data_IF_630471723450
#
_entry.id   IF_630471723450
#
_cell.length_a   1.000
_cell.length_b   1.000
_cell.length_c   1.000
_cell.angle_alpha   90.00
_cell.angle_beta   90.00
_cell.angle_gamma   90.00
#
_symmetry.space_group_name_H-M   'P 1'
#
loop_
_entity.id
_entity.type
_entity.pdbx_description
1 polymer ?
#
# COMPACT_ATOMS: atom_id res chain seq x y z
N UNK A 1 -9.58 -14.63 -10.00
CA UNK A 1 -7.88 -14.77 -10.40
C UNK A 1 -6.88 -15.59 -10.05
N UNK A 2 -6.70 -16.40 -10.67
CA UNK A 2 -5.36 -17.32 -10.00
C UNK A 2 -4.84 -17.49 -8.63
N UNK A 3 -5.22 -18.26 -7.70
CA UNK A 3 -4.25 -18.16 -6.22
C UNK A 3 -2.57 -18.13 -6.56
N UNK A 4 -2.41 -17.17 -5.72
CA UNK A 4 -0.55 -17.52 -6.10
C UNK A 4 -0.14 -18.80 -5.23
N UNK A 5 0.12 -19.85 -5.38
CA UNK A 5 0.50 -20.57 -4.41
C UNK A 5 1.99 -21.20 -4.38
N UNK A 6 3.13 -20.23 -4.94
CA UNK A 6 4.32 -20.46 -4.88
C UNK A 6 5.05 -18.83 -4.14
N UNK A 7 6.40 -19.16 -3.74
CA UNK A 7 7.10 -18.00 -3.29
C UNK A 7 7.68 -17.42 -4.60
N UNK A 8 8.19 -17.83 -5.59
CA UNK A 8 8.38 -17.39 -6.92
C UNK A 8 7.19 -16.42 -7.16
N UNK A 9 6.12 -16.99 -7.43
CA UNK A 9 4.88 -16.22 -8.03
C UNK A 9 4.35 -14.86 -7.24
N UNK A 10 4.57 -15.01 -6.00
CA UNK A 10 4.27 -13.83 -5.10
C UNK A 10 5.65 -13.06 -5.27
N UNK A 11 6.45 -13.13 -5.74
CA UNK A 11 8.02 -12.40 -6.17
C UNK A 11 8.03 -11.18 -7.30
N UNK A 12 7.32 -12.47 -8.67
CA UNK A 12 7.08 -11.86 -9.85
C UNK A 12 6.16 -10.98 -10.16
N UNK A 13 5.00 -10.91 -8.94
CA UNK A 13 3.96 -10.15 -8.86
C UNK A 13 4.44 -8.55 -8.40
N UNK A 14 5.07 -9.09 -7.30
CA UNK A 14 6.36 -8.05 -6.37
C UNK A 14 6.84 -6.98 -7.36
N UNK A 15 7.71 -8.14 -8.16
CA UNK A 15 8.59 -6.52 -9.40
C UNK A 15 7.67 -6.27 -10.42
N UNK A 16 6.59 -6.90 -10.68
CA UNK A 16 5.35 -6.25 -12.03
C UNK A 16 4.96 -4.91 -11.08
N UNK A 17 4.31 -5.03 -9.71
CA UNK A 17 3.81 -4.42 -9.10
C UNK A 17 4.48 -3.09 -9.04
N UNK A 18 6.19 -3.37 -8.70
CA UNK A 18 7.00 -2.21 -8.33
C UNK A 18 7.53 -1.87 -10.02
N UNK A 19 7.06 -2.43 -11.16
CA UNK A 19 7.78 -1.89 -11.87
C UNK A 19 6.56 -1.35 -13.05
N UNK A 20 5.68 -1.01 -12.37
CA UNK A 20 4.34 -0.69 -12.78
C UNK A 20 4.07 1.26 -12.59
N UNK A 21 5.06 1.02 -11.87
CA UNK A 21 5.52 2.83 -11.05
C UNK A 21 7.02 2.88 -11.45
N UNK A 22 7.17 4.60 -12.06
CA UNK A 22 8.40 5.06 -12.83
C UNK A 22 9.20 4.98 -11.39
N UNK A 23 8.88 5.85 -10.38
CA UNK A 23 9.40 5.89 -9.35
C UNK A 23 9.71 5.38 -8.38
N UNK A 24 9.21 4.02 -8.34
CA UNK A 24 9.57 3.25 -7.00
C UNK A 24 10.93 2.64 -6.45
N UNK A 25 10.97 3.33 -5.14
CA UNK A 25 11.74 3.00 -3.84
C UNK A 25 10.89 2.25 -2.91
N UNK A 26 11.52 1.78 -2.59
CA UNK A 26 10.56 0.88 -0.97
C UNK A 26 11.50 1.91 -0.02
N UNK A 27 9.80 2.43 0.41
CA UNK A 27 9.97 3.69 1.89
C UNK A 27 10.76 3.18 2.50
N UNK A 28 11.11 4.14 3.58
CA UNK A 28 11.93 3.76 4.91
C UNK A 28 10.92 3.07 5.93
N UNK A 29 9.36 3.42 5.86
CA UNK A 29 8.29 2.90 6.46
C UNK A 29 7.12 3.35 5.52
N UNK A 30 5.83 2.41 5.53
CA UNK A 30 4.61 2.58 5.50
C UNK A 30 3.69 2.15 6.82
N UNK A 31 2.29 2.23 6.47
CA UNK A 31 1.60 2.27 7.06
C UNK A 31 -0.22 2.18 6.73
N UNK A 32 -1.10 2.01 7.25
CA UNK A 32 -2.31 2.07 7.12
C UNK A 32 -2.80 2.40 8.18
N UNK A 33 -3.54 3.53 8.57
CA UNK A 33 -3.93 4.34 9.75
C UNK A 33 -5.42 4.24 9.54
N UNK A 34 -6.02 4.53 11.04
CA UNK A 34 -8.00 4.88 10.82
C UNK A 34 -7.49 6.63 11.50
N UNK A 35 -8.08 7.50 10.37
CA UNK A 35 -8.07 8.76 10.82
C UNK A 35 -9.33 9.27 11.23
N UNK A 36 -9.42 9.72 12.06
CA UNK A 36 -9.89 10.84 12.65
C UNK A 36 -10.16 12.24 11.37
N UNK A 37 -11.32 12.63 11.65
CA UNK A 37 -11.58 13.85 10.56
C UNK A 37 -12.53 14.42 11.29
N UNK A 38 -12.25 15.71 11.83
CA UNK A 38 -13.08 17.05 11.83
C UNK A 38 -14.33 17.05 11.23
N UNK A 39 -14.68 18.11 11.60
CA UNK A 39 -16.26 18.73 10.99
C UNK A 39 -15.93 19.46 9.65
N UNK A 40 -14.53 20.30 9.49
CA UNK A 40 -13.66 20.71 8.19
C UNK A 40 -12.74 19.78 7.46
N UNK A 41 -13.26 18.33 7.32
CA UNK A 41 -12.33 16.81 7.06
C UNK A 41 -10.89 17.62 7.07
N UNK A 42 -10.72 17.84 8.01
CA UNK A 42 -9.21 18.05 8.48
C UNK A 42 -8.82 16.77 9.23
N UNK A 43 -8.06 16.49 8.88
CA UNK A 43 -7.42 15.01 9.74
C UNK A 43 -6.56 15.47 11.47
N UNK A 44 -7.90 14.85 12.16
CA UNK A 44 -7.08 15.29 13.62
C UNK A 44 -6.04 14.30 14.09
N UNK A 45 -5.95 13.17 14.05
CA UNK A 45 -5.54 12.11 14.58
C UNK A 45 -5.84 10.91 13.76
N UNK A 46 -4.30 10.17 13.62
CA UNK A 46 -4.57 9.07 13.02
C UNK A 46 -3.75 7.85 13.92
N UNK A 47 -4.73 6.72 14.12
CA UNK A 47 -3.87 5.61 14.53
C UNK A 47 -3.52 4.44 13.66
N UNK A 48 -2.49 4.23 13.96
CA UNK A 48 -1.35 3.07 13.03
C UNK A 48 -1.33 2.01 13.68
N UNK A 49 -2.36 0.77 13.71
CA UNK A 49 -2.41 -0.84 14.53
C UNK A 49 -0.74 -1.33 14.14
N UNK A 50 -0.88 -1.15 12.60
CA UNK A 50 0.55 -2.15 12.79
C UNK A 50 1.57 -1.47 11.44
N UNK A 51 2.08 -0.49 11.85
CA UNK A 51 3.00 0.55 10.91
C UNK A 51 4.56 -0.67 10.54
N UNK A 52 4.98 -0.37 9.52
CA UNK A 52 5.91 -1.64 9.33
C UNK A 52 7.15 -0.54 8.77
N UNK A 53 8.53 -1.16 9.08
CA UNK A 53 9.62 -0.39 8.91
C UNK A 53 10.82 -1.84 8.50
N UNK A 54 10.83 -1.21 6.73
CA UNK A 54 11.43 -2.05 5.90
C UNK A 54 10.69 -3.30 6.37
N UNK A 55 9.99 -4.11 6.52
CA UNK A 55 9.60 -5.62 6.81
C UNK A 55 8.56 -6.04 6.38
N UNK A 56 7.83 -5.29 4.91
CA UNK A 56 7.42 -6.41 4.36
C UNK A 56 7.02 -5.09 3.02
N UNK A 57 7.63 -6.27 1.81
CA UNK A 57 8.15 -5.40 0.81
C UNK A 57 7.01 -5.64 0.03
N UNK A 58 6.40 -6.90 0.16
CA UNK A 58 5.06 -6.98 -0.79
C UNK A 58 3.79 -6.15 -0.60
N UNK A 59 3.31 -6.27 0.47
CA UNK A 59 2.61 -5.24 0.62
C UNK A 59 2.74 -3.78 0.45
N UNK A 60 4.18 -4.07 0.77
CA UNK A 60 4.43 -2.15 0.42
C UNK A 60 4.45 -1.56 -1.45
N UNK A 61 4.49 -2.86 -2.30
CA UNK A 61 3.87 -2.54 -3.74
C UNK A 61 2.95 -2.82 -4.12
N UNK A 62 2.11 -3.69 -3.26
CA UNK A 62 0.37 -3.76 -3.50
C UNK A 62 0.02 -2.49 -2.84
N UNK A 63 0.39 -1.52 -1.97
CA UNK A 63 -0.20 -0.31 -1.55
C UNK A 63 0.22 0.93 -2.17
N UNK A 64 1.45 0.91 -2.86
CA UNK A 64 1.85 2.02 -4.21
C UNK A 64 1.49 1.84 -4.70
N UNK A 65 1.38 0.55 -5.41
CA UNK A 65 0.53 0.05 -7.10
C UNK A 65 -0.95 0.89 -6.88
N UNK A 66 -1.39 0.41 -5.83
CA UNK A 66 -2.99 0.56 -5.32
C UNK A 66 -3.60 2.31 -5.43
N UNK A 67 -2.39 3.19 -4.58
CA UNK A 67 -2.52 4.55 -4.41
C UNK A 67 -1.97 5.34 -5.29
N UNK A 68 -0.90 4.66 -6.81
CA UNK A 68 -0.30 5.09 -7.88
C UNK A 68 0.29 5.91 -6.93
N UNK A 69 1.37 5.48 -6.26
CA UNK A 69 2.50 6.29 -5.14
C UNK A 69 3.12 7.20 -6.18
N UNK A 70 3.66 8.18 -6.14
CA UNK A 70 4.65 8.95 -6.83
C UNK A 70 6.32 8.98 -6.37
N UNK A 71 6.38 8.10 -5.06
CA UNK A 71 8.06 7.80 -4.88
C UNK A 71 7.91 8.36 -3.37
N UNK A 72 7.25 9.56 -3.12
CA UNK A 72 7.11 10.79 -2.45
C UNK A 72 6.58 10.65 -0.89
N UNK A 73 7.51 11.18 0.33
CA UNK A 73 6.59 10.99 1.88
C UNK A 73 5.53 11.56 1.81
N UNK A 74 4.16 10.76 1.93
CA UNK A 74 3.25 11.52 1.96
C UNK A 74 2.25 10.53 2.28
N UNK A 75 0.71 10.87 2.06
CA UNK A 75 -0.73 10.39 2.75
C UNK A 75 -1.43 10.22 1.97
N UNK A 76 -1.84 8.71 1.50
CA UNK A 76 -3.58 8.71 0.43
C UNK A 76 -4.54 8.51 1.24
N UNK A 77 -5.70 8.88 1.09
CA UNK A 77 -6.85 8.60 1.56
C UNK A 77 -7.56 6.95 0.90
N UNK A 78 -7.50 6.03 1.28
CA UNK A 78 -7.69 4.79 0.90
C UNK A 78 -9.58 5.29 0.45
N UNK A 79 -10.17 5.01 -0.58
CA UNK A 79 -11.56 4.87 -0.37
C UNK A 79 -12.13 2.98 -0.98
N UNK A 80 -13.34 2.95 -0.94
CA UNK A 80 -13.45 1.95 -0.89
C UNK A 80 -13.39 0.86 -2.30
N UNK A 81 -12.94 1.72 -2.90
CA UNK A 81 -12.45 0.89 -4.69
C UNK A 81 -10.69 1.04 -4.32
N UNK A 82 -10.05 1.55 -4.14
CA UNK A 82 -8.36 1.79 -3.84
C UNK A 82 -8.47 0.29 -2.28
N UNK A 83 -9.76 0.02 -1.85
CA UNK A 83 -9.35 -1.01 -0.40
C UNK A 83 -9.21 -2.55 -1.31
N UNK A 84 -10.59 -2.66 -1.68
CA UNK A 84 -11.25 -3.35 -2.50
C UNK A 84 -9.91 -3.75 -3.61
N UNK A 85 -9.39 -3.37 -4.23
CA UNK A 85 -7.74 -3.29 -5.23
C UNK A 85 -7.10 -3.80 -4.28
N UNK A 86 -6.37 -3.57 -3.00
CA UNK A 86 -6.05 -3.87 -2.35
C UNK A 86 -6.09 -5.67 -1.62
N UNK A 87 -7.74 -5.66 -1.26
CA UNK A 87 -7.79 -6.90 -1.13
C UNK A 87 -7.71 -8.04 -1.94
N UNK A 88 -8.18 -7.62 -2.97
CA UNK A 88 -7.91 -8.69 -4.62
C UNK A 88 -6.45 -8.89 -4.79
N UNK A 89 -5.19 -8.02 -4.10
CA UNK A 89 -3.65 -8.22 -4.62
C UNK A 89 -3.18 -9.01 -3.44
N UNK A 90 -4.07 -9.30 -2.46
CA UNK A 90 -3.43 -9.88 -1.43
C UNK A 90 -3.74 -11.26 -1.37
N UNK A 91 -2.52 -12.51 -1.24
CA UNK A 91 -1.96 -13.44 -1.24
C UNK A 91 -3.13 -14.22 -0.63
#
# INVERSE_FOLDING_TARGET
MTEMQSLEQLKEHQDELEKSLDNYKAPFSFGIGLATKGSSGAILDVLFPAPQLGSDPYSCAVLAHATKWDGTTTTYELDKDTLQTIENHSP
#
